data_IF_573328870875
#
_entry.id   IF_573328870875
#
_cell.length_a   1.000
_cell.length_b   1.000
_cell.length_c   1.000
_cell.angle_alpha   90.00
_cell.angle_beta   90.00
_cell.angle_gamma   90.00
#
_symmetry.space_group_name_H-M   'P 1'
#
loop_
_entity.id
_entity.type
_entity.pdbx_description
1 polymer ?
#
# COMPACT_ATOMS: atom_id res chain seq x y z
N UNK A 1 12.27 -22.25 -43.61
CA UNK A 1 12.24 -22.06 -42.55
C UNK A 1 11.04 -23.55 -42.96
N UNK A 2 10.71 -24.39 -41.93
CA UNK A 2 9.91 -25.55 -41.86
C UNK A 2 9.02 -24.86 -40.94
N UNK A 3 7.43 -25.34 -41.69
CA UNK A 3 6.09 -24.51 -40.30
C UNK A 3 6.05 -24.87 -39.14
N UNK A 4 7.14 -26.05 -38.70
CA UNK A 4 7.28 -26.19 -37.03
C UNK A 4 8.18 -25.61 -36.83
N UNK A 5 8.97 -25.14 -37.40
CA UNK A 5 10.33 -24.15 -36.59
C UNK A 5 9.47 -22.75 -36.52
N UNK A 6 8.78 -22.14 -37.59
CA UNK A 6 8.08 -21.08 -37.03
C UNK A 6 6.96 -21.17 -35.81
N UNK A 7 6.37 -22.36 -35.95
CA UNK A 7 5.17 -22.74 -35.05
C UNK A 7 5.65 -22.52 -33.37
N UNK A 8 7.03 -23.36 -33.45
CA UNK A 8 7.79 -23.04 -32.25
C UNK A 8 8.47 -21.77 -31.65
N UNK A 9 9.07 -21.15 -32.77
CA UNK A 9 9.13 -19.48 -32.51
C UNK A 9 8.22 -18.64 -32.05
N UNK A 10 6.89 -18.93 -32.63
CA UNK A 10 5.58 -18.20 -32.21
C UNK A 10 5.07 -18.53 -30.56
N UNK A 11 5.52 -19.76 -30.31
CA UNK A 11 5.15 -20.40 -29.04
C UNK A 11 5.89 -20.22 -27.95
N UNK A 12 7.05 -19.81 -27.94
CA UNK A 12 8.20 -19.10 -27.68
C UNK A 12 8.09 -17.68 -26.89
N UNK A 13 7.92 -16.91 -28.45
CA UNK A 13 7.20 -15.19 -28.13
C UNK A 13 5.81 -15.05 -27.49
N UNK A 14 4.91 -15.88 -27.73
CA UNK A 14 3.86 -15.83 -27.24
C UNK A 14 4.07 -16.20 -25.27
N UNK A 15 5.06 -17.09 -25.17
CA UNK A 15 5.29 -17.45 -23.68
C UNK A 15 6.08 -15.85 -22.95
N UNK A 16 6.91 -15.57 -23.58
CA UNK A 16 7.66 -14.25 -23.46
C UNK A 16 6.60 -12.73 -22.97
N UNK A 17 5.83 -12.90 -23.37
CA UNK A 17 4.87 -11.85 -23.74
C UNK A 17 4.18 -11.83 -22.70
N UNK A 18 3.58 -13.62 -22.40
CA UNK A 18 2.59 -13.40 -21.39
C UNK A 18 3.27 -13.23 -19.83
N UNK A 19 4.99 -14.09 -20.08
CA UNK A 19 5.60 -13.52 -18.47
C UNK A 19 5.55 -12.25 -18.80
N UNK A 20 6.50 -11.11 -19.56
CA UNK A 20 6.12 -9.46 -19.51
C UNK A 20 5.01 -8.92 -19.38
N UNK A 21 3.82 -9.02 -19.76
CA UNK A 21 2.42 -8.46 -19.33
C UNK A 21 1.82 -8.82 -17.92
N UNK A 22 2.41 -9.90 -17.09
CA UNK A 22 2.29 -10.54 -16.00
C UNK A 22 3.25 -10.40 -14.78
N UNK A 23 4.30 -8.90 -15.58
CA UNK A 23 5.09 -8.11 -14.70
C UNK A 23 4.50 -7.47 -13.92
N UNK A 24 5.01 -6.93 -12.39
CA UNK A 24 4.41 -5.86 -11.91
C UNK A 24 4.24 -4.45 -12.58
N UNK A 25 5.39 -3.60 -13.45
CA UNK A 25 5.69 -2.58 -13.86
C UNK A 25 6.03 -3.40 -15.86
N UNK A 26 4.57 -2.80 -16.00
CA UNK A 26 4.02 -2.99 -17.89
C UNK A 26 4.36 -1.38 -18.16
N UNK A 27 5.12 -0.77 -18.99
CA UNK A 27 5.15 0.44 -19.74
C UNK A 27 3.97 0.46 -20.45
N UNK A 28 3.38 1.30 -21.34
CA UNK A 28 2.67 1.61 -21.97
C UNK A 28 2.89 1.50 -23.59
N UNK A 29 4.46 1.55 -23.75
CA UNK A 29 5.72 1.13 -24.57
C UNK A 29 5.22 -0.89 -24.95
N UNK A 30 5.24 -1.38 -23.59
CA UNK A 30 4.85 -2.69 -23.60
C UNK A 30 3.91 -3.37 -24.22
N UNK A 31 2.47 -2.50 -23.69
CA UNK A 31 1.31 -2.58 -24.17
C UNK A 31 0.86 -2.53 -25.93
N UNK A 32 1.81 -1.51 -26.32
CA UNK A 32 1.53 -1.37 -27.74
C UNK A 32 2.41 -1.97 -28.89
N UNK A 33 3.24 -2.47 -28.16
CA UNK A 33 4.47 -3.49 -28.96
C UNK A 33 3.45 -4.63 -28.70
N UNK A 34 3.21 -5.80 -27.57
CA UNK A 34 2.25 -6.34 -27.45
C UNK A 34 1.11 -6.22 -28.61
N UNK A 35 0.31 -4.92 -28.37
CA UNK A 35 -0.89 -4.84 -29.83
C UNK A 35 -0.36 -5.26 -31.18
N UNK A 36 0.69 -4.52 -31.57
CA UNK A 36 1.16 -4.90 -32.94
C UNK A 36 1.81 -6.26 -32.86
N UNK A 37 2.35 -6.94 -32.22
CA UNK A 37 2.92 -8.54 -32.32
C UNK A 37 1.17 -9.49 -32.28
N UNK A 38 0.49 -9.01 -31.88
CA UNK A 38 -0.77 -9.93 -31.75
C UNK A 38 -2.16 -9.54 -32.53
N UNK A 39 -1.86 -8.46 -33.92
CA UNK A 39 -2.16 -8.38 -35.07
C UNK A 39 -2.06 -9.40 -35.75
N UNK A 40 -0.69 -10.48 -35.67
CA UNK A 40 -0.92 -11.42 -36.59
C UNK A 40 -2.15 -12.72 -36.02
N UNK A 41 -2.62 -13.31 -37.19
CA UNK A 41 -3.38 -14.20 -36.66
C UNK A 41 -2.81 -15.73 -36.02
N UNK A 42 -1.87 -15.98 -36.20
CA UNK A 42 -1.17 -16.55 -35.94
C UNK A 42 -0.57 -16.73 -34.04
N UNK A 43 0.11 -15.28 -34.37
CA UNK A 43 0.53 -15.01 -33.21
C UNK A 43 -0.81 -14.74 -32.11
N UNK A 44 -1.83 -14.25 -32.49
CA UNK A 44 -2.92 -13.84 -31.40
C UNK A 44 -3.84 -15.72 -30.94
N UNK A 45 -3.92 -16.90 -31.84
CA UNK A 45 -3.38 -18.01 -31.42
C UNK A 45 -2.97 -18.86 -30.77
N UNK A 46 -1.63 -18.45 -30.85
CA UNK A 46 -0.50 -18.94 -29.87
C UNK A 46 -0.68 -18.58 -28.57
N UNK A 47 -0.85 -17.84 -28.78
CA UNK A 47 -1.30 -16.58 -27.53
C UNK A 47 -2.18 -17.24 -26.52
N UNK A 48 -3.69 -16.91 -27.38
CA UNK A 48 -5.16 -17.43 -26.42
C UNK A 48 -5.05 -18.76 -26.65
N UNK A 49 -4.14 -19.81 -26.92
CA UNK A 49 -3.80 -21.25 -26.14
C UNK A 49 -2.44 -21.36 -25.31
N UNK A 50 -1.80 -20.47 -24.84
CA UNK A 50 -1.73 -20.01 -23.34
C UNK A 50 -2.00 -19.63 -22.56
N UNK A 51 -3.32 -18.73 -22.78
CA UNK A 51 -4.23 -18.64 -21.83
C UNK A 51 -4.72 -19.59 -21.62
N UNK A 52 -5.43 -20.26 -22.00
CA UNK A 52 -6.44 -21.33 -22.25
C UNK A 52 -5.64 -22.35 -21.37
N UNK A 53 -4.73 -23.00 -21.63
CA UNK A 53 -3.63 -23.96 -20.82
C UNK A 53 -3.75 -23.53 -19.44
N UNK A 54 -3.25 -21.90 -19.14
CA UNK A 54 -3.16 -21.85 -17.86
C UNK A 54 -4.40 -21.43 -16.71
N UNK A 55 -5.77 -21.34 -17.67
CA UNK A 55 -6.88 -21.11 -17.05
C UNK A 55 -7.49 -22.26 -17.04
N UNK A 56 -7.04 -23.59 -17.54
CA UNK A 56 -7.49 -25.13 -17.41
C UNK A 56 -6.27 -25.52 -15.90
N UNK A 57 -5.09 -25.07 -16.00
CA UNK A 57 -3.99 -25.25 -14.93
C UNK A 57 -4.61 -24.57 -13.71
N UNK A 58 -5.24 -23.94 -13.56
CA UNK A 58 -5.50 -22.90 -12.68
C UNK A 58 -7.47 -23.63 -11.44
N UNK A 59 -7.75 -24.10 -12.95
CA UNK A 59 -9.47 -24.67 -12.67
C UNK A 59 -9.02 -26.04 -12.00
N UNK A 60 -7.71 -26.97 -12.53
CA UNK A 60 -7.50 -28.47 -11.84
C UNK A 60 -6.84 -28.10 -10.62
N UNK A 61 -5.64 -27.31 -10.23
CA UNK A 61 -5.41 -27.28 -8.94
C UNK A 61 -6.18 -26.78 -7.86
N UNK A 62 -7.57 -26.29 -8.04
CA UNK A 62 -8.80 -26.37 -6.77
C UNK A 62 -9.18 -27.42 -6.55
N UNK A 63 -9.24 -28.70 -7.77
CA UNK A 63 -9.90 -29.34 -7.46
C UNK A 63 -9.77 -30.45 -6.15
N UNK A 64 -10.42 -31.16 -5.63
CA UNK A 64 -10.09 -31.46 -4.54
C UNK A 64 -9.15 -32.87 -4.48
N UNK A 65 -9.29 -33.49 -5.41
CA UNK A 65 -8.47 -34.90 -6.10
C UNK A 65 -6.80 -34.34 -6.29
N UNK A 66 -6.28 -33.05 -6.73
CA UNK A 66 -5.04 -32.62 -6.61
C UNK A 66 -4.71 -32.45 -5.49
N UNK A 67 -5.61 -31.69 -4.38
CA UNK A 67 -5.15 -31.37 -2.75
C UNK A 67 -4.77 -32.66 -2.59
N UNK A 68 -5.86 -33.87 -2.50
CA UNK A 68 -5.65 -34.84 -1.80
C UNK A 68 -4.24 -35.62 -2.35
N UNK A 69 -3.60 -35.62 -3.84
CA UNK A 69 -2.84 -36.33 -4.33
C UNK A 69 -1.42 -35.34 -3.74
N UNK A 70 -1.68 -33.92 -3.45
CA UNK A 70 -0.36 -33.17 -3.22
C UNK A 70 -0.15 -33.64 -1.28
N UNK A 71 -1.10 -34.24 -1.04
CA UNK A 71 -1.32 -34.52 0.64
C UNK A 71 -0.01 -35.60 0.60
N UNK A 72 -0.84 -36.62 -0.24
CA UNK A 72 -0.38 -37.95 -0.48
C UNK A 72 1.14 -38.17 -0.94
N UNK A 73 1.65 -37.34 -1.24
CA UNK A 73 3.18 -36.94 -2.00
C UNK A 73 3.74 -36.19 -1.06
N UNK A 74 3.03 -35.87 -0.18
CA UNK A 74 4.26 -35.11 0.68
C UNK A 74 4.66 -35.74 1.65
N UNK A 75 3.23 -36.78 2.54
CA UNK A 75 3.43 -37.47 3.15
C UNK A 75 4.32 -39.16 3.17
N UNK A 76 4.25 -39.26 1.99
CA UNK A 76 5.25 -40.47 1.27
C UNK A 76 6.95 -39.99 1.44
N UNK A 77 6.93 -38.37 0.99
CA UNK A 77 8.29 -37.95 1.07
C UNK A 77 8.81 -37.75 2.55
N UNK A 78 7.94 -38.14 3.39
CA UNK A 78 8.24 -37.79 4.59
C UNK A 78 8.78 -39.10 5.63
N UNK A 79 8.07 -40.17 5.15
CA UNK A 79 7.90 -41.84 4.87
C UNK A 79 9.43 -41.85 4.50
N UNK A 80 10.17 -42.15 3.48
CA UNK A 80 10.82 -42.56 2.79
C UNK A 80 11.99 -42.95 3.61
N UNK A 81 12.73 -44.07 4.32
CA UNK A 81 13.73 -44.45 4.86
C UNK A 81 15.16 -44.23 3.62
N UNK A 82 16.52 -44.33 3.75
CA UNK A 82 17.67 -43.68 3.05
C UNK A 82 17.84 -45.86 2.62
N UNK A 83 17.74 -45.34 1.28
CA UNK A 83 17.90 -46.76 0.40
C UNK A 83 19.26 -46.68 0.28
N UNK A 84 20.02 -47.40 0.83
CA UNK A 84 20.98 -48.25 -0.18
C UNK A 84 21.04 -48.62 -1.60
N UNK A 85 21.94 -48.33 -2.24
CA UNK A 85 22.23 -47.99 -3.72
C UNK A 85 22.43 -49.37 -3.89
N UNK A 86 21.44 -49.93 -4.98
CA UNK A 86 21.60 -51.28 -6.12
C UNK A 86 21.28 -50.61 -7.14
N UNK A 87 22.38 -51.14 -8.00
CA UNK A 87 22.38 -50.28 -9.61
C UNK A 87 21.02 -51.33 -10.64
N UNK A 88 20.50 -50.29 -11.49
CA UNK A 88 19.50 -50.36 -12.40
C UNK A 88 19.17 -51.06 -13.34
N UNK A 89 18.42 -52.29 -13.83
CA UNK A 89 18.31 -52.53 -15.24
C UNK A 89 17.00 -52.25 -15.56
N UNK A 90 17.22 -51.42 -16.85
CA UNK A 90 16.77 -50.33 -17.43
C UNK A 90 14.84 -50.68 -17.51
N UNK A 91 14.42 -49.48 -17.02
CA UNK A 91 13.07 -48.81 -17.57
C UNK A 91 13.47 -47.45 -17.84
N UNK A 92 13.90 -46.44 -19.03
CA UNK A 92 13.73 -45.29 -19.56
C UNK A 92 11.93 -44.77 -18.88
N UNK A 93 11.87 -44.43 -17.61
CA UNK A 93 11.05 -43.83 -17.30
C UNK A 93 11.26 -42.00 -18.18
N UNK A 94 10.53 -41.66 -19.39
CA UNK A 94 11.03 -39.91 -20.00
C UNK A 94 11.22 -39.05 -18.55
N UNK A 95 12.38 -38.63 -18.90
CA UNK A 95 12.66 -37.44 -17.64
C UNK A 95 11.99 -36.11 -18.19
N UNK A 96 11.01 -36.55 -19.25
CA UNK A 96 10.62 -34.89 -19.51
C UNK A 96 9.50 -34.70 -18.32
N UNK A 97 8.30 -35.98 -18.22
CA UNK A 97 7.63 -35.90 -17.65
C UNK A 97 7.48 -35.30 -16.04
N UNK A 98 8.48 -35.50 -15.08
CA UNK A 98 9.03 -35.53 -13.86
C UNK A 98 9.64 -34.32 -14.15
N UNK A 99 10.10 -33.48 -14.38
CA UNK A 99 10.58 -32.42 -15.12
C UNK A 99 9.34 -30.87 -15.59
N UNK A 100 8.86 -31.31 -16.41
CA UNK A 100 7.49 -30.88 -16.50
C UNK A 100 6.58 -30.29 -15.54
N UNK A 101 5.93 -31.52 -14.53
CA UNK A 101 5.45 -31.69 -12.92
C UNK A 101 5.90 -31.10 -12.21
N UNK A 102 7.57 -30.73 -12.43
CA UNK A 102 8.14 -29.90 -11.26
C UNK A 102 8.11 -28.49 -11.79
N UNK A 103 8.30 -28.10 -13.41
CA UNK A 103 7.83 -26.57 -13.52
C UNK A 103 6.60 -26.19 -13.28
N UNK A 104 5.86 -27.04 -13.56
CA UNK A 104 3.98 -26.35 -13.18
C UNK A 104 3.80 -26.64 -11.67
N UNK A 105 4.11 -27.27 -10.88
CA UNK A 105 4.61 -26.68 -9.41
C UNK A 105 5.08 -25.89 -8.90
N UNK A 106 6.71 -25.64 -9.64
CA UNK A 106 7.37 -24.35 -9.41
C UNK A 106 6.66 -23.15 -9.69
N UNK A 107 6.57 -22.87 -11.01
CA UNK A 107 5.06 -22.09 -11.36
C UNK A 107 3.96 -21.65 -10.96
N UNK A 108 3.29 -22.86 -10.20
CA UNK A 108 2.28 -22.71 -9.76
C UNK A 108 2.20 -22.08 -8.25
N UNK A 109 3.53 -22.80 -7.98
CA UNK A 109 3.74 -22.31 -6.20
C UNK A 109 4.41 -20.65 -6.09
N UNK A 110 5.35 -20.05 -6.97
CA UNK A 110 5.43 -19.10 -7.48
C UNK A 110 4.31 -18.14 -7.85
N UNK A 111 3.73 -18.62 -8.52
CA UNK A 111 2.66 -17.45 -8.69
C UNK A 111 1.71 -17.84 -7.52
N UNK A 112 1.34 -18.73 -7.01
CA UNK A 112 0.63 -18.41 -5.77
C UNK A 112 0.91 -17.85 -4.79
N UNK A 113 2.34 -17.72 -4.70
CA UNK A 113 3.07 -17.05 -3.27
C UNK A 113 3.73 -15.48 -4.17
N UNK A 114 3.34 -14.83 -5.28
CA UNK A 114 3.11 -13.69 -6.18
C UNK A 114 2.13 -13.01 -5.57
N UNK A 115 1.25 -13.78 -6.28
CA UNK A 115 -0.43 -13.10 -5.64
C UNK A 115 -0.32 -12.91 -4.58
N UNK A 116 0.03 -13.52 -3.17
CA UNK A 116 0.13 -13.15 -1.66
C UNK A 116 0.89 -12.05 -1.46
N UNK A 117 2.04 -11.36 -2.21
CA UNK A 117 2.82 -10.20 -2.08
C UNK A 117 1.65 -9.23 -1.82
N UNK A 118 1.55 -8.14 -0.73
CA UNK A 118 0.84 -7.21 -0.55
C UNK A 118 1.70 -6.24 -1.71
N UNK A 119 0.85 -5.38 -2.30
CA UNK A 119 1.23 -4.00 -2.47
C UNK A 119 1.75 -3.11 -2.13
N UNK A 120 2.72 -2.57 -2.09
CA UNK A 120 3.47 -1.39 -1.36
C UNK A 120 3.90 -0.27 -2.10
N UNK A 121 3.15 0.65 -1.27
CA UNK A 121 3.06 2.10 -1.79
C UNK A 121 4.03 3.17 -0.72
N UNK A 122 4.77 3.66 -1.34
CA UNK A 122 5.95 4.95 -0.94
C UNK A 122 5.92 6.58 -1.06
N UNK A 123 6.11 7.31 -0.11
CA UNK A 123 6.09 8.51 -0.62
C UNK A 123 7.27 8.73 0.47
N UNK A 124 8.28 10.05 -0.23
CA UNK A 124 9.37 10.88 0.23
C UNK A 124 8.82 11.81 0.99
N UNK A 125 9.64 12.94 1.77
CA UNK A 125 9.31 13.96 2.57
C UNK A 125 9.08 14.86 1.51
N UNK A 126 7.97 15.71 1.74
CA UNK A 126 7.16 16.59 1.07
C UNK A 126 6.76 15.95 -0.59
N UNK A 127 6.82 14.65 -0.40
CA UNK A 127 6.22 14.12 -1.77
C UNK A 127 4.39 13.75 -1.89
N UNK A 128 3.46 13.63 -2.17
CA UNK A 128 2.35 13.26 -2.54
C UNK A 128 1.81 12.11 -3.34
N UNK A 129 1.02 11.64 -3.10
CA UNK A 129 0.71 10.50 -4.19
C UNK A 129 -0.50 10.08 -3.88
N UNK A 130 -1.55 10.25 -5.16
CA UNK A 130 -2.42 9.13 -5.22
C UNK A 130 -2.23 8.28 -6.31
N UNK A 131 -3.23 7.02 -5.38
CA UNK A 131 -2.87 5.96 -5.93
C UNK A 131 -4.91 5.36 -5.93
N UNK A 132 -4.97 4.85 -7.27
CA UNK A 132 -6.14 3.96 -7.55
C UNK A 132 -5.97 2.28 -7.55
N UNK A 133 -7.03 2.13 -6.15
CA UNK A 133 -6.85 0.06 -5.96
C UNK A 133 -7.95 -0.31 -6.76
N UNK A 134 -7.31 -1.98 -7.56
CA UNK A 134 -8.43 -2.57 -7.62
C UNK A 134 -10.12 -2.82 -8.29
N UNK A 135 -9.94 -2.44 -6.43
CA UNK A 135 -11.70 -2.49 -6.04
C UNK A 135 -12.19 -0.64 -6.89
N UNK A 136 -11.67 -0.10 -7.20
CA UNK A 136 -12.23 1.73 -7.59
C UNK A 136 -11.67 2.17 -6.42
N UNK A 137 -11.59 1.95 -5.13
CA UNK A 137 -11.23 2.96 -4.05
C UNK A 137 -9.81 3.56 -4.28
N UNK A 138 -10.06 4.76 -3.78
CA UNK A 138 -8.46 5.76 -3.99
C UNK A 138 -7.74 5.87 -2.66
N UNK A 139 -6.31 5.81 -2.49
CA UNK A 139 -5.76 6.74 -1.09
C UNK A 139 -4.86 7.65 -2.15
N UNK A 140 -5.20 9.05 -1.40
CA UNK A 140 -3.92 9.48 -1.24
C UNK A 140 -3.33 9.73 -0.13
N UNK A 141 -1.53 9.33 -0.48
CA UNK A 141 -1.00 9.33 0.46
C UNK A 141 0.04 10.89 0.76
N UNK A 142 0.10 10.82 1.87
CA UNK A 142 0.64 12.06 2.22
C UNK A 142 2.05 11.85 2.61
N UNK A 143 3.08 13.02 2.73
CA UNK A 143 4.35 12.70 3.13
C UNK A 143 4.88 11.84 3.69
N UNK A 144 6.07 11.60 3.62
CA UNK A 144 6.53 10.01 4.75
C UNK A 144 5.53 9.12 4.67
N UNK A 145 4.99 8.86 4.04
CA UNK A 145 3.83 7.55 4.15
C UNK A 145 4.26 6.17 3.68
N UNK A 146 4.32 5.44 4.19
CA UNK A 146 4.22 3.81 3.98
C UNK A 146 2.84 3.05 3.59
N UNK A 147 2.25 2.84 3.11
CA UNK A 147 1.21 1.78 3.06
C UNK A 147 1.74 0.32 2.19
N UNK A 148 1.40 -0.44 2.73
CA UNK A 148 0.75 -2.20 2.25
C UNK A 148 -0.86 -2.67 2.17
N UNK A 149 -0.82 -2.45 0.67
CA UNK A 149 -2.51 -3.31 0.24
C UNK A 149 -2.34 -4.65 0.13
N UNK A 150 -3.59 -5.48 0.76
CA UNK A 150 -3.69 -6.91 0.64
C UNK A 150 -5.19 -6.97 0.55
N UNK A 151 -5.67 -7.23 -0.73
CA UNK A 151 -6.77 -7.95 -0.98
C UNK A 151 -7.13 -9.63 -1.07
N UNK A 152 -8.58 -9.71 -0.43
CA UNK A 152 -8.68 -11.32 -0.39
C UNK A 152 -10.24 -11.37 -0.86
N UNK A 153 -10.50 -12.43 -0.88
CA UNK A 153 -12.74 -12.98 -1.11
C UNK A 153 -13.07 -12.39 0.12
N UNK A 154 -12.82 -12.18 1.11
CA UNK A 154 -13.45 -11.97 2.16
C UNK A 154 -13.47 -10.44 3.04
N UNK A 155 -12.13 -9.69 2.41
CA UNK A 155 -11.76 -8.43 3.50
C UNK A 155 -10.84 -7.92 2.57
N UNK A 156 -10.64 -6.20 2.62
CA UNK A 156 -9.79 -5.37 1.65
C UNK A 156 -8.53 -4.62 3.21
N UNK A 157 -7.51 -5.37 3.22
CA UNK A 157 -6.99 -4.98 4.17
C UNK A 157 -5.76 -3.65 3.53
N UNK A 158 -5.88 -3.02 4.16
CA UNK A 158 -4.48 -1.67 4.25
C UNK A 158 -4.11 -1.60 5.32
N UNK A 159 -2.39 -1.39 5.01
CA UNK A 159 -1.89 -1.05 6.39
C UNK A 159 -0.86 -0.07 6.23
N UNK A 160 -1.35 0.86 6.96
CA UNK A 160 -0.67 2.41 7.29
C UNK A 160 0.34 2.14 8.34
N UNK A 161 1.70 1.86 7.92
CA UNK A 161 3.23 1.59 8.86
C UNK A 161 3.54 2.98 9.24
N UNK A 162 3.52 3.84 7.97
CA UNK A 162 4.46 5.26 8.59
C UNK A 162 3.26 6.41 7.87
N UNK A 163 3.33 7.25 8.15
CA UNK A 163 2.90 8.58 7.64
C UNK A 163 1.56 8.80 7.35
N UNK A 164 0.40 9.29 6.74
CA UNK A 164 -0.90 9.37 6.80
C UNK A 164 -1.70 9.82 5.55
N UNK A 165 -2.68 9.10 5.10
CA UNK A 165 -3.54 8.67 4.25
C UNK A 165 -4.81 8.72 4.22
N UNK A 166 -5.16 9.74 3.57
CA UNK A 166 -6.87 9.90 2.70
C UNK A 166 -7.47 8.52 2.01
N UNK A 167 -8.60 7.68 2.63
CA UNK A 167 -8.97 6.70 2.18
C UNK A 167 -10.63 7.69 1.48
N UNK A 168 -10.55 6.95 0.10
CA UNK A 168 -11.85 7.19 -0.81
C UNK A 168 -12.26 5.88 -1.07
N UNK A 169 -13.45 5.15 0.16
CA UNK A 169 -13.82 4.19 -0.22
C UNK A 169 -14.67 3.48 -0.99
N UNK A 170 -14.81 2.67 -2.13
CA UNK A 170 -16.04 2.24 -2.81
C UNK A 170 -16.62 1.56 -1.74
N UNK A 171 -18.23 1.46 -1.78
CA UNK A 171 -19.27 1.06 -0.77
C UNK A 171 -19.04 -0.77 -1.69
N UNK A 172 -18.80 -1.80 -0.71
CA UNK A 172 -18.65 -3.15 -1.17
C UNK A 172 -18.81 -3.75 0.56
N UNK A 173 -20.35 -4.32 1.00
CA UNK A 173 -20.69 -4.71 2.43
C UNK A 173 -20.33 -6.17 2.60
N UNK A 174 -20.10 -6.84 1.09
CA UNK A 174 -19.47 -8.17 1.66
C UNK A 174 -18.15 -8.36 2.08
N UNK A 175 -17.19 -7.67 1.39
CA UNK A 175 -15.85 -7.44 1.51
C UNK A 175 -15.97 -6.04 2.43
N UNK A 176 -15.05 -6.43 3.55
CA UNK A 176 -15.61 -5.04 4.60
C UNK A 176 -13.72 -3.95 4.33
N UNK A 177 -13.64 -3.21 4.16
CA UNK A 177 -12.19 -2.24 4.08
C UNK A 177 -11.87 -1.93 5.42
N UNK A 178 -10.68 -2.82 5.66
CA UNK A 178 -9.75 -2.48 6.84
C UNK A 178 -8.52 -1.72 6.69
N UNK A 179 -8.51 -0.85 7.77
CA UNK A 179 -6.88 -0.10 7.46
C UNK A 179 -6.31 -0.44 9.16
N UNK A 180 -5.39 -0.85 9.35
CA UNK A 180 -4.37 -0.99 10.29
C UNK A 180 -3.41 0.03 10.58
N UNK A 181 -3.41 0.62 11.55
CA UNK A 181 -2.20 1.81 11.62
C UNK A 181 -1.88 1.89 13.35
N UNK A 182 -0.51 0.94 13.63
CA UNK A 182 -0.42 0.23 14.28
C UNK A 182 -1.22 -0.13 15.20
N UNK A 183 -1.82 -0.42 16.47
CA UNK A 183 -2.50 -0.58 17.23
C UNK A 183 -4.05 -0.24 17.25
N UNK A 184 -4.20 0.10 15.88
CA UNK A 184 -5.64 1.02 15.89
C UNK A 184 -6.29 0.53 14.38
N UNK A 185 -7.45 -0.12 14.70
CA UNK A 185 -8.21 -0.87 13.65
C UNK A 185 -8.86 0.45 12.94
N UNK A 186 -9.33 0.37 11.54
CA UNK A 186 -10.59 1.19 10.82
C UNK A 186 -11.34 0.68 9.69
N UNK A 187 -12.24 0.11 9.98
CA UNK A 187 -13.53 -0.71 9.56
C UNK A 187 -14.34 0.39 8.32
N UNK A 188 -14.25 -0.02 6.85
CA UNK A 188 -15.20 1.28 6.70
C UNK A 188 -16.17 0.00 5.14
N UNK A 189 -16.98 0.34 4.99
CA UNK A 189 -17.80 0.04 4.16
C UNK A 189 -18.29 0.96 2.50
N UNK A 190 -18.02 2.14 2.81
CA UNK A 190 -18.22 3.38 1.85
C UNK A 190 -18.00 4.41 2.60
N UNK A 191 -17.04 4.77 2.52
CA UNK A 191 -16.35 6.25 3.18
C UNK A 191 -15.21 6.62 2.62
N UNK A 192 -15.12 8.34 3.13
CA UNK A 192 -13.93 9.18 3.22
C UNK A 192 -14.00 9.38 4.77
N UNK A 193 -12.23 8.95 4.26
CA UNK A 193 -11.74 9.15 5.79
C UNK A 193 -10.17 9.16 5.72
N UNK A 194 -9.76 10.41 7.02
CA UNK A 194 -8.52 10.21 7.14
C UNK A 194 -7.64 9.37 8.20
N UNK A 195 -6.60 8.62 7.91
CA UNK A 195 -5.66 8.35 8.72
C UNK A 195 -4.56 8.99 9.05
N UNK A 196 -3.96 9.01 10.29
CA UNK A 196 -2.73 9.58 10.48
C UNK A 196 -2.36 8.62 11.36
N UNK A 197 -0.65 7.98 11.80
CA UNK A 197 -0.07 7.06 12.34
C UNK A 197 0.86 7.90 13.79
N UNK A 198 0.44 7.72 14.65
CA UNK A 198 0.80 8.57 16.01
C UNK A 198 1.27 7.89 16.90
N UNK A 199 2.53 7.87 17.05
CA UNK A 199 3.47 6.77 18.57
C UNK A 199 2.65 5.34 17.58
N UNK A 200 2.25 4.59 19.23
CA UNK A 200 1.55 3.30 18.92
C UNK A 200 0.50 3.11 18.17
N UNK A 201 -0.57 4.19 17.97
CA UNK A 201 -2.06 3.90 17.32
C UNK A 201 -1.88 5.44 16.01
N UNK A 202 -3.53 5.84 16.03
CA UNK A 202 -3.41 6.22 14.48
C UNK A 202 -4.56 7.20 15.49
N UNK A 203 -4.41 8.46 14.81
CA UNK A 203 -5.69 9.77 14.77
C UNK A 203 -6.29 9.50 13.04
N UNK A 204 -7.97 9.56 13.22
CA UNK A 204 -8.67 9.01 12.50
C UNK A 204 -9.56 10.02 12.62
N UNK A 205 -9.83 10.55 11.02
CA UNK A 205 -11.13 11.92 11.05
C UNK A 205 -11.69 11.54 9.98
N UNK A 206 -12.93 11.21 10.55
CA UNK A 206 -14.16 10.75 9.41
C UNK A 206 -14.78 12.42 8.14
N UNK A 207 -14.61 11.72 7.41
CA UNK A 207 -15.22 13.27 6.56
C UNK A 207 -16.39 12.64 5.89
N UNK A 208 -16.99 11.80 5.33
CA UNK A 208 -18.02 11.21 5.16
C UNK A 208 -18.80 9.94 5.48
N UNK A 209 -19.94 9.59 5.59
CA UNK A 209 -20.15 8.17 5.23
C UNK A 209 -19.94 7.36 7.19
N UNK A 210 -19.67 6.37 7.11
CA UNK A 210 -19.23 5.63 8.62
C UNK A 210 -18.23 5.07 8.84
N UNK A 211 -17.28 4.97 10.43
CA UNK A 211 -16.35 4.45 10.16
C UNK A 211 -16.05 3.42 11.52
N UNK A 212 -16.00 2.46 12.12
CA UNK A 212 -15.55 1.99 13.12
C UNK A 212 -14.19 1.49 13.60
N UNK A 213 -13.61 2.29 14.34
CA UNK A 213 -12.45 2.27 15.05
C UNK A 213 -12.24 1.21 16.23
N UNK A 214 -11.14 0.61 16.20
CA UNK A 214 -10.69 -0.34 17.29
C UNK A 214 -9.70 0.00 17.91
N UNK A 215 -9.01 -0.15 19.22
CA UNK A 215 -7.38 -0.64 19.58
C UNK A 215 -7.41 -1.92 19.64
N UNK A 216 -6.28 -2.57 19.29
CA UNK A 216 -6.16 -4.15 19.51
C UNK A 216 -5.85 -4.02 21.24
N UNK A 217 -5.15 -3.29 21.50
CA UNK A 217 -4.89 -3.84 22.79
C UNK A 217 -5.54 -3.25 23.57
N UNK A 218 -6.79 -2.93 23.68
CA UNK A 218 -7.74 -2.72 24.35
C UNK A 218 -9.10 -3.22 23.91
N UNK A 219 -9.09 -4.41 23.97
CA UNK A 219 -10.53 -5.36 23.57
C UNK A 219 -11.73 -4.62 23.19
N UNK A 220 -11.92 -3.64 24.64
CA UNK A 220 -13.12 -3.11 24.96
C UNK A 220 -13.73 -1.52 24.42
N UNK A 221 -12.59 -1.27 23.72
CA UNK A 221 -12.17 0.19 23.06
C UNK A 221 -12.54 0.10 21.55
N UNK A 222 -14.16 0.55 21.04
CA UNK A 222 -14.22 0.45 20.48
C UNK A 222 -15.55 2.06 19.83
N UNK A 223 -14.86 3.02 19.32
CA UNK A 223 -15.36 3.62 18.61
C UNK A 223 -16.06 3.68 17.24
N UNK A 224 -17.44 4.59 17.35
CA UNK A 224 -18.27 4.83 16.00
C UNK A 224 -18.04 6.36 15.65
N UNK A 225 -17.59 6.68 14.17
CA UNK A 225 -17.39 7.89 14.09
C UNK A 225 -18.53 8.08 12.96
N UNK A 226 -19.16 9.55 13.05
CA UNK A 226 -20.11 10.18 12.19
C UNK A 226 -19.09 11.25 11.63
N UNK A 227 -19.84 12.04 10.26
CA UNK A 227 -19.00 12.93 9.70
C UNK A 227 -18.31 14.17 10.50
N UNK A 228 -17.48 14.85 10.47
CA UNK A 228 -16.97 15.86 11.39
C UNK A 228 -16.04 15.42 12.82
N UNK A 229 -16.35 14.01 12.95
CA UNK A 229 -15.36 14.14 14.08
C UNK A 229 -14.14 12.67 14.21
N UNK A 230 -13.51 13.00 14.63
CA UNK A 230 -12.22 12.20 14.88
C UNK A 230 -12.09 11.56 16.07
N UNK A 231 -11.18 10.37 16.01
CA UNK A 231 -10.64 10.09 17.51
C UNK A 231 -9.23 9.80 17.18
N UNK A 232 -8.55 10.46 18.44
CA UNK A 232 -7.11 9.51 18.72
C UNK A 232 -6.87 8.70 19.70
N UNK A 233 -6.28 7.48 18.59
CA UNK A 233 -6.61 6.11 19.81
C UNK A 233 -4.95 5.89 20.57
N UNK A 234 -4.10 6.93 20.27
CA UNK A 234 -2.75 6.94 21.24
C UNK A 234 -2.81 7.76 22.36
N UNK A 235 -3.85 8.63 22.33
CA UNK A 235 -3.60 9.66 23.12
C UNK A 235 -4.15 8.69 24.45
N UNK A 236 -3.47 9.48 25.81
CA UNK A 236 -4.18 8.96 27.01
C UNK A 236 -5.34 7.99 27.23
N UNK A 237 -6.25 9.47 27.29
CA UNK A 237 -7.54 9.52 27.09
C UNK A 237 -8.50 9.39 26.02
N UNK A 238 -8.62 8.05 24.86
CA UNK A 238 -8.98 8.46 23.88
C UNK A 238 -10.43 8.61 23.36
N UNK A 239 -11.17 9.98 23.07
CA UNK A 239 -12.36 10.48 22.91
C UNK A 239 -12.63 10.86 21.64
N UNK A 240 -13.86 10.68 21.10
CA UNK A 240 -14.67 11.19 19.50
C UNK A 240 -14.73 13.15 19.53
N UNK A 241 -13.97 13.19 19.35
CA UNK A 241 -14.62 15.14 19.48
C UNK A 241 -14.36 15.60 17.86
N UNK A 242 -15.12 16.57 17.84
CA UNK A 242 -15.71 17.51 16.68
C UNK A 242 -14.29 17.83 16.19
N UNK A 243 -14.03 17.98 14.82
CA UNK A 243 -12.91 18.84 14.01
C UNK A 243 -13.92 19.74 13.06
N UNK A 244 -12.93 20.35 12.51
CA UNK A 244 -13.08 21.54 11.13
C UNK A 244 -12.53 20.58 10.07
N UNK A 245 -13.19 19.72 9.39
CA UNK A 245 -12.78 18.42 8.52
C UNK A 245 -12.25 19.45 7.28
N UNK A 246 -12.62 20.62 6.80
CA UNK A 246 -12.05 21.62 5.55
C UNK A 246 -10.35 21.96 6.26
N UNK A 247 -10.31 22.19 7.00
CA UNK A 247 -8.64 22.30 8.32
C UNK A 247 -8.20 21.39 8.24
N UNK A 248 -8.94 19.81 8.88
CA UNK A 248 -8.20 18.85 9.00
C UNK A 248 -7.91 18.07 7.80
N UNK A 249 -8.42 18.29 6.37
CA UNK A 249 -7.73 17.93 5.64
C UNK A 249 -7.36 18.50 4.25
N UNK A 250 -7.11 19.63 4.22
CA UNK A 250 -6.85 20.99 3.74
C UNK A 250 -5.32 20.16 2.73
N UNK A 251 -4.59 19.31 3.65
CA UNK A 251 -3.55 18.89 3.21
C UNK A 251 -3.43 17.89 1.66
N UNK A 252 -4.68 17.42 1.66
CA UNK A 252 -4.96 16.78 0.42
C UNK A 252 -4.47 17.86 -0.50
N UNK A 253 -5.25 19.07 -0.71
CA UNK A 253 -4.78 20.34 -1.37
C UNK A 253 -3.51 20.47 -1.42
N UNK A 254 -2.44 20.04 -1.15
CA UNK A 254 -1.05 20.78 -1.05
C UNK A 254 -1.32 21.71 -0.02
N UNK A 255 -1.73 22.24 1.13
CA UNK A 255 -2.15 23.27 2.19
C UNK A 255 -2.09 22.53 3.89
N UNK A 256 -1.86 23.54 4.28
CA UNK A 256 -1.51 23.11 5.61
C UNK A 256 -2.35 24.34 6.72
N UNK A 257 -3.68 23.79 7.02
CA UNK A 257 -4.49 25.04 7.52
C UNK A 257 -4.36 25.03 9.78
N UNK A 258 -4.19 26.08 9.99
CA UNK A 258 -4.14 26.38 11.18
C UNK A 258 -5.24 27.04 11.77
N UNK A 259 -5.69 26.70 13.18
CA UNK A 259 -7.21 27.31 13.51
C UNK A 259 -6.56 27.28 15.03
N UNK A 260 -6.19 28.57 15.37
CA UNK A 260 -6.29 28.67 17.16
C UNK A 260 -5.16 27.68 17.59
N UNK A 261 -3.84 27.29 16.52
CA UNK A 261 -3.09 26.29 16.61
C UNK A 261 -1.96 26.33 17.93
N UNK A 262 -1.74 26.11 18.84
CA UNK A 262 0.02 26.20 19.50
C UNK A 262 0.93 26.26 18.56
N UNK A 263 2.04 26.92 18.19
CA UNK A 263 2.98 27.19 17.67
C UNK A 263 3.57 26.21 17.37
N UNK A 264 4.20 25.37 18.34
CA UNK A 264 4.43 24.08 18.28
C UNK A 264 4.09 22.70 17.79
N UNK A 265 2.97 22.82 17.88
CA UNK A 265 1.88 21.76 17.25
C UNK A 265 1.76 22.22 15.23
N UNK A 266 1.99 23.51 14.78
CA UNK A 266 2.44 23.60 13.88
C UNK A 266 3.36 23.56 13.03
N UNK A 267 4.66 24.14 14.23
CA UNK A 267 6.04 23.50 13.65
C UNK A 267 6.52 22.55 13.36
N UNK A 268 5.58 21.52 14.20
CA UNK A 268 5.82 19.90 13.89
C UNK A 268 4.72 19.46 12.92
N UNK A 269 4.25 20.11 12.50
CA UNK A 269 3.11 19.54 11.25
C UNK A 269 4.12 19.90 9.99
N UNK A 270 4.34 21.38 9.77
CA UNK A 270 5.33 21.59 9.19
C UNK A 270 6.55 21.46 8.66
N UNK A 271 6.84 20.19 10.12
CA UNK A 271 8.58 20.00 9.75
C UNK A 271 8.31 18.32 9.09
N UNK A 272 7.10 17.80 9.33
CA UNK A 272 6.95 16.96 8.10
C UNK A 272 7.36 17.01 6.88
N UNK A 273 6.96 18.18 5.89
CA UNK A 273 6.82 18.33 4.99
C UNK A 273 8.17 18.96 4.58
N UNK A 274 9.10 18.88 5.50
CA UNK A 274 10.68 18.78 5.03
C UNK A 274 12.08 18.16 5.36
N UNK A 275 12.90 18.36 4.99
CA UNK A 275 13.90 17.70 5.38
C UNK A 275 14.55 18.46 5.84
N UNK A 276 14.79 20.10 6.38
CA UNK A 276 15.40 20.73 7.40
C UNK A 276 14.00 21.24 8.10
N UNK A 277 14.37 20.68 9.13
CA UNK A 277 13.28 20.80 10.58
C UNK A 277 13.80 22.78 10.86
N UNK A 278 12.66 22.83 11.36
CA UNK A 278 12.64 24.21 12.14
C UNK A 278 12.56 23.50 13.53
N UNK A 279 13.70 24.28 14.62
CA UNK A 279 13.41 24.43 15.77
C UNK A 279 13.13 25.45 16.72
N UNK A 280 12.16 25.04 17.92
CA UNK A 280 11.90 26.33 18.58
C UNK A 280 12.68 25.81 19.45
N UNK A 281 13.46 27.00 20.08
CA UNK A 281 14.29 26.93 21.17
C UNK A 281 14.05 27.87 22.25
N UNK A 282 13.47 28.12 22.20
CA UNK A 282 12.28 29.06 23.28
C UNK A 282 11.07 28.72 23.44
N UNK A 283 10.83 27.64 24.58
CA UNK A 283 9.64 27.15 25.42
C UNK A 283 8.09 28.39 25.52
N UNK A 284 8.63 29.70 26.15
CA UNK A 284 8.54 30.35 25.96
C UNK A 284 6.53 31.03 24.98
N UNK A 285 7.47 30.74 23.87
CA UNK A 285 6.62 30.94 22.34
C UNK A 285 5.65 29.12 22.13
N UNK A 286 6.30 28.45 22.96
CA UNK A 286 5.59 27.12 22.57
C UNK A 286 3.89 27.19 23.07
N UNK A 287 3.61 27.97 23.14
CA UNK A 287 1.86 28.31 23.35
C UNK A 287 1.39 29.29 22.35
N UNK A 288 2.53 29.99 21.68
CA UNK A 288 1.75 30.59 21.28
C UNK A 288 0.43 30.56 20.05
N UNK A 289 -0.51 31.31 19.67
CA UNK A 289 -1.91 30.65 18.73
C UNK A 289 -1.51 31.01 17.46
N UNK A 290 -1.54 30.00 16.39
CA UNK A 290 -1.33 30.67 15.08
C UNK A 290 -2.70 30.15 14.74
N UNK A 291 -2.87 31.06 13.27
CA UNK A 291 -3.78 30.94 12.71
C UNK A 291 -3.78 31.37 11.11
N UNK A 292 -3.85 30.43 10.25
CA UNK A 292 -3.63 30.48 8.75
C UNK A 292 -3.44 29.77 7.94
N UNK A 293 -3.45 29.63 6.68
CA UNK A 293 -3.21 28.77 5.95
C UNK A 293 -1.63 28.60 5.14
N UNK A 294 -0.95 27.89 5.08
CA UNK A 294 -0.06 27.69 4.24
C UNK A 294 0.51 26.68 3.29
N UNK A 295 1.52 26.66 2.46
CA UNK A 295 1.79 25.94 1.29
C UNK A 295 2.35 24.83 1.95
N UNK A 296 2.08 23.27 1.89
CA UNK A 296 3.12 22.07 2.22
C UNK A 296 4.11 21.86 1.82
N UNK A 297 5.60 22.46 2.60
CA UNK A 297 6.95 22.41 2.12
C UNK A 297 7.57 23.70 1.85
N UNK A 298 6.71 24.61 1.92
CA UNK A 298 6.71 26.37 2.32
C UNK A 298 6.95 26.85 3.34
N UNK A 299 8.28 25.70 4.06
CA UNK A 299 8.86 26.52 5.51
C UNK A 299 9.49 28.17 5.69
N UNK A 300 9.97 28.11 4.34
CA UNK A 300 10.13 30.01 4.64
C UNK A 300 9.63 30.60 4.57
N UNK A 301 8.16 30.44 3.98
CA UNK A 301 7.04 31.46 3.66
C UNK A 301 6.65 31.60 5.45
N UNK A 302 6.42 30.34 5.94
CA UNK A 302 5.79 29.84 7.48
C UNK A 302 6.85 30.87 8.22
N UNK A 303 8.02 30.34 8.27
CA UNK A 303 8.67 31.33 9.22
C UNK A 303 8.81 32.92 8.82
N UNK A 304 8.76 33.04 7.77
CA UNK A 304 8.62 34.85 7.66
C UNK A 304 7.25 35.32 8.13
N UNK A 305 5.98 34.57 8.18
CA UNK A 305 4.87 34.68 8.17
C UNK A 305 4.52 34.83 10.36
N UNK A 306 5.64 33.90 10.74
CA UNK A 306 5.33 33.88 12.60
C UNK A 306 6.23 35.06 13.08
N UNK A 307 7.49 35.58 11.82
CA UNK A 307 8.46 36.27 12.33
C UNK A 307 7.52 37.77 12.36
N UNK A 308 6.74 37.93 11.16
CA UNK A 308 6.20 39.70 10.72
C UNK A 308 5.13 39.49 11.65
N UNK A 309 4.24 38.39 12.07
CA UNK A 309 2.95 38.15 13.04
C UNK A 309 3.13 38.25 14.57
N UNK A 310 4.50 37.59 14.97
CA UNK A 310 4.68 37.24 16.45
C UNK A 310 5.82 37.71 17.04
N UNK A 311 6.20 38.95 16.14
CA UNK A 311 8.05 39.43 16.35
C UNK A 311 9.11 38.35 17.13
N UNK A 312 9.16 37.04 16.22
CA UNK A 312 9.60 36.08 16.26
C UNK A 312 11.15 35.87 15.71
N UNK A 313 12.64 36.14 16.41
CA UNK A 313 13.70 35.73 15.61
C UNK A 313 13.94 34.26 14.96
N UNK A 314 14.56 34.72 13.94
CA UNK A 314 14.34 33.61 12.86
C UNK A 314 15.89 33.52 12.42
N UNK A 315 16.67 32.44 13.10
CA UNK A 315 18.42 32.22 12.75
C UNK A 315 18.29 30.81 12.05
N UNK A 316 19.41 31.16 10.98
CA UNK A 316 20.02 29.85 10.33
C UNK A 316 21.19 29.25 10.99
N UNK A 317 21.14 27.84 11.30
CA UNK A 317 21.84 27.12 12.02
C UNK A 317 23.39 26.58 11.17
N UNK A 318 24.52 26.33 11.35
CA UNK A 318 25.48 25.97 10.72
C UNK A 318 25.37 25.10 9.77
N UNK A 319 24.34 24.21 9.94
CA UNK A 319 23.86 22.98 9.35
C UNK A 319 22.67 23.26 8.12
N UNK A 320 22.36 24.45 8.27
CA UNK A 320 21.15 25.15 7.25
C UNK A 320 19.41 25.07 8.19
N UNK A 321 19.64 24.31 9.21
CA UNK A 321 18.15 24.00 10.02
C UNK A 321 17.43 25.70 9.97
N UNK A 322 16.64 25.79 10.33
CA UNK A 322 16.08 27.39 11.10
C UNK A 322 15.74 26.86 12.72
N UNK A 323 16.30 28.02 12.96
CA UNK A 323 16.11 28.38 14.90
C UNK A 323 14.72 29.66 14.97
N UNK A 324 13.98 28.86 15.71
CA UNK A 324 12.63 29.98 15.95
C UNK A 324 13.31 30.52 17.72
N UNK A 325 13.40 31.57 18.06
CA UNK A 325 13.25 32.12 19.09
C UNK A 325 12.52 33.46 19.77
N UNK A 326 11.77 33.83 21.02
CA UNK A 326 10.97 35.16 21.38
C UNK A 326 11.84 36.28 20.93
N UNK A 327 11.02 37.41 20.77
CA UNK A 327 11.66 38.64 21.03
C UNK A 327 12.70 38.74 22.38
N UNK A 328 14.05 39.36 21.77
CA UNK A 328 15.20 39.69 23.06
C UNK A 328 14.77 40.37 24.36
#
# INVERSE_FOLDING_TARGET
>A
MTIEAEAEIRRTEAAEWFSKLNQRQVTTADIKEFSDWRRDPENARAFSRLEAMWDAAGTLAKTPEMAALTEDATNRARQAPPSRRRSPSGRLIPLGAAGAVALALAVGSWSWWSAQRPDAYDTAIGEQRTVRLEDGSRIILDTDSHVTVRFSGSQRLVTLASGRAMFEVQGDAARPFLVKAGDTEVTAIGTRFDVRRTGAGAQVVLVEGKVAVRREAASRSAWTLAPGQQVTTSAQRPAVVAVNVPAATSWTAGRLTFENTPIAVAVAEVNRYSPSPVELRDDRISSIRVSGVFDAGDVDGFVAALRDLYALEATRAPDGHLVLTGPA
#
